data_IF_526258984520
#
_entry.id   IF_526258984520
#
_cell.length_a   1.000
_cell.length_b   1.000
_cell.length_c   1.000
_cell.angle_alpha   90.00
_cell.angle_beta   90.00
_cell.angle_gamma   90.00
#
_symmetry.space_group_name_H-M   'P 1'
#
loop_
_entity.id
_entity.type
_entity.pdbx_description
1 polymer ?
#
# COMPACT_ATOMS: atom_id res chain seq x y z
N UNK A 1 28.83 14.54 9.46
CA UNK A 1 28.35 13.52 10.12
C UNK A 1 26.91 13.83 10.02
N UNK A 2 26.04 13.93 9.17
CA UNK A 2 24.67 14.44 9.38
C UNK A 2 24.09 13.15 10.21
N UNK A 3 23.36 13.37 10.78
CA UNK A 3 22.06 12.69 11.57
C UNK A 3 20.94 12.38 10.86
N UNK A 4 21.88 11.31 10.28
CA UNK A 4 20.35 10.11 9.47
C UNK A 4 19.18 9.80 10.56
N UNK A 5 17.85 10.85 10.21
CA UNK A 5 16.94 10.61 10.99
C UNK A 5 15.93 9.90 10.11
N UNK A 6 16.84 8.27 9.59
CA UNK A 6 16.24 7.24 9.32
C UNK A 6 14.46 6.89 10.26
N UNK A 7 13.86 7.21 9.37
CA UNK A 7 11.89 6.73 9.70
C UNK A 7 12.33 5.10 9.56
N UNK A 8 11.42 4.65 10.50
CA UNK A 8 11.38 3.31 10.94
C UNK A 8 10.18 2.95 11.07
N UNK A 9 9.46 1.86 11.05
CA UNK A 9 8.44 1.20 11.15
C UNK A 9 7.97 -0.25 10.97
N UNK A 10 7.30 -0.49 12.32
CA UNK A 10 7.04 -2.03 12.11
C UNK A 10 5.29 -2.05 11.37
N UNK A 11 5.07 -1.24 10.79
CA UNK A 11 3.52 -1.51 9.85
C UNK A 11 4.11 -1.52 8.43
N UNK A 12 4.74 -0.86 8.13
CA UNK A 12 5.23 -0.83 6.74
C UNK A 12 7.16 -0.37 6.35
N UNK A 13 7.63 -1.08 5.14
CA UNK A 13 8.78 -1.34 5.15
C UNK A 13 9.10 0.54 4.13
N UNK A 14 10.26 0.94 5.06
CA UNK A 14 10.07 2.25 4.92
C UNK A 14 11.75 2.07 4.04
N UNK A 15 12.51 1.16 3.33
CA UNK A 15 13.50 1.48 2.90
C UNK A 15 13.65 2.07 1.72
N UNK A 16 12.89 1.67 0.98
CA UNK A 16 12.90 2.47 -0.77
C UNK A 16 12.78 4.06 -0.03
N UNK A 17 11.48 3.88 0.76
CA UNK A 17 11.55 5.99 0.62
C UNK A 17 12.77 6.48 1.74
N UNK A 18 13.62 5.68 2.30
CA UNK A 18 14.23 6.45 2.76
C UNK A 18 15.71 6.46 2.46
N UNK A 19 15.61 5.15 1.15
CA UNK A 19 17.10 5.06 0.39
C UNK A 19 16.78 6.28 -0.31
N UNK A 20 15.49 6.55 -1.14
CA UNK A 20 15.59 7.53 -2.40
C UNK A 20 15.18 9.24 -1.67
N UNK A 21 14.67 9.43 -0.96
CA UNK A 21 13.85 10.72 -0.09
C UNK A 21 14.57 10.51 1.28
N UNK A 22 15.50 10.12 2.24
CA UNK A 22 15.40 10.09 3.30
C UNK A 22 16.12 11.31 4.07
N UNK A 23 16.98 12.27 2.87
CA UNK A 23 17.52 13.63 3.10
C UNK A 23 16.68 14.82 2.89
N UNK A 24 15.18 14.57 2.41
CA UNK A 24 14.57 15.40 1.53
C UNK A 24 13.21 15.08 1.85
N UNK A 25 12.48 15.06 3.31
CA UNK A 25 11.55 15.27 3.86
C UNK A 25 10.15 15.83 3.09
N UNK A 26 10.62 17.20 2.08
CA UNK A 26 9.56 17.38 1.26
C UNK A 26 9.04 16.71 0.36
N UNK A 27 10.23 15.61 -0.15
CA UNK A 27 9.93 14.92 -1.65
C UNK A 27 9.19 13.40 -1.11
N UNK A 28 9.72 13.05 0.26
CA UNK A 28 9.13 11.68 1.03
C UNK A 28 7.78 12.01 1.48
N UNK A 29 7.29 13.12 2.12
CA UNK A 29 6.18 13.79 2.11
C UNK A 29 4.95 13.43 1.07
N UNK A 30 5.27 14.39 0.08
CA UNK A 30 4.54 14.29 -1.25
C UNK A 30 4.15 13.07 -1.88
N UNK A 31 5.71 11.61 -1.82
CA UNK A 31 5.27 10.63 -2.31
C UNK A 31 4.36 9.98 -1.24
N UNK A 32 4.26 9.49 0.17
CA UNK A 32 3.25 9.76 0.53
C UNK A 32 1.95 9.72 0.36
N UNK A 33 1.93 11.31 0.33
CA UNK A 33 0.82 11.93 0.03
C UNK A 33 -0.26 11.63 -1.42
N UNK A 34 0.73 11.26 -2.52
CA UNK A 34 0.28 10.88 -3.66
C UNK A 34 -0.12 9.44 -3.55
N UNK A 35 0.77 8.27 -3.15
CA UNK A 35 0.26 7.09 -2.33
C UNK A 35 -0.76 7.19 -2.36
N UNK A 36 -1.18 7.45 -1.06
CA UNK A 36 -2.11 7.33 0.03
C UNK A 36 -3.73 8.13 -1.22
N UNK A 37 -3.53 9.21 -1.85
CA UNK A 37 -4.61 9.46 -2.98
C UNK A 37 -5.15 8.78 -3.66
N UNK A 38 -3.73 7.86 -4.72
CA UNK A 38 -4.39 7.08 -5.61
C UNK A 38 -5.06 5.23 -5.10
N UNK A 39 -4.14 5.20 -3.82
CA UNK A 39 -4.87 3.75 -3.67
C UNK A 39 -5.55 3.60 -2.80
N UNK A 40 -6.31 4.74 -2.24
CA UNK A 40 -7.65 4.94 -1.26
C UNK A 40 -8.68 4.49 -2.27
N UNK A 41 -8.63 5.09 -3.70
CA UNK A 41 -9.83 4.51 -4.82
C UNK A 41 -9.50 3.21 -5.37
N UNK A 42 -8.41 2.55 -5.19
CA UNK A 42 -8.12 1.35 -6.10
C UNK A 42 -8.63 0.59 -4.99
N UNK A 43 -8.05 0.51 -3.53
CA UNK A 43 -8.32 -0.65 -2.79
C UNK A 43 -9.57 -0.43 -2.66
N UNK A 44 -10.62 0.29 -2.47
CA UNK A 44 -12.40 0.49 -2.98
C UNK A 44 -12.87 -0.24 -3.84
N UNK A 45 -12.41 0.15 -5.11
CA UNK A 45 -12.71 -0.65 -5.97
C UNK A 45 -12.25 -2.11 -6.16
N UNK A 46 -11.21 -2.63 -6.09
CA UNK A 46 -10.73 -3.54 -5.32
C UNK A 46 -12.10 -4.65 -4.57
N UNK A 47 -12.22 -4.05 -3.09
CA UNK A 47 -13.60 -4.60 -2.43
C UNK A 47 -14.84 -4.89 -3.37
N UNK A 48 -14.90 -3.49 -3.60
CA UNK A 48 -16.38 -3.84 -4.52
C UNK A 48 -16.54 -4.98 -5.64
N UNK A 49 -15.02 -4.79 -6.28
CA UNK A 49 -15.22 -5.86 -7.35
C UNK A 49 -15.49 -7.79 -6.60
N UNK A 50 -14.31 -7.98 -5.62
CA UNK A 50 -14.63 -9.24 -5.06
C UNK A 50 -16.11 -8.93 -4.44
N UNK A 51 -16.72 -7.73 -3.83
CA UNK A 51 -18.27 -8.16 -3.83
C UNK A 51 -19.23 -8.67 -5.02
N UNK A 52 -18.67 -7.69 -5.97
CA UNK A 52 -19.39 -8.08 -7.42
C UNK A 52 -18.88 -9.21 -8.11
N UNK A 53 -17.99 -10.27 -7.62
CA UNK A 53 -17.38 -11.61 -8.32
C UNK A 53 -17.15 -11.13 -9.34
N UNK A 54 -16.67 -9.50 -9.98
CA UNK A 54 -16.01 -9.40 -10.97
C UNK A 54 -14.16 -9.72 -11.29
N UNK A 55 -13.99 -11.15 -11.59
CA UNK A 55 -13.01 -11.42 -11.77
C UNK A 55 -11.74 -10.64 -12.30
N UNK A 56 -12.33 -9.73 -13.63
CA UNK A 56 -11.76 -8.92 -14.40
C UNK A 56 -10.89 -8.05 -13.94
N UNK A 57 -11.80 -7.41 -13.29
CA UNK A 57 -11.61 -6.01 -12.43
C UNK A 57 -11.18 -6.09 -11.21
N UNK A 58 -10.68 -7.39 -10.55
CA UNK A 58 -10.32 -8.05 -9.11
C UNK A 58 -8.60 -7.94 -10.14
N UNK A 59 -8.01 -8.55 -10.84
CA UNK A 59 -6.97 -9.11 -11.59
C UNK A 59 -6.09 -7.76 -12.04
N UNK A 60 -6.93 -6.92 -12.46
CA UNK A 60 -6.33 -5.66 -12.94
C UNK A 60 -5.94 -4.94 -11.83
N UNK A 61 -7.09 -4.78 -11.06
CA UNK A 61 -7.07 -4.17 -9.62
C UNK A 61 -5.84 -4.17 -8.73
N UNK A 62 -5.28 -5.55 -8.75
CA UNK A 62 -4.93 -6.55 -7.88
C UNK A 62 -3.37 -6.31 -8.71
N UNK A 63 -3.43 -6.46 -9.99
CA UNK A 63 -1.45 -5.86 -10.30
C UNK A 63 -1.45 -4.62 -10.56
N UNK A 64 -2.61 -3.22 -10.24
CA UNK A 64 -1.89 -2.03 -10.28
C UNK A 64 -1.60 -2.01 -8.86
N UNK A 65 -2.47 -2.36 -7.88
CA UNK A 65 -1.98 -2.43 -6.69
C UNK A 65 -0.73 -2.74 -5.76
N UNK A 66 -0.48 -3.95 -6.67
CA UNK A 66 1.09 -4.83 -6.02
C UNK A 66 2.47 -4.09 -6.22
N UNK A 67 2.19 -3.31 -7.74
CA UNK A 67 3.16 -2.70 -7.54
C UNK A 67 3.64 -1.43 -6.76
N UNK A 68 2.53 -0.55 -6.58
CA UNK A 68 2.72 0.21 -5.65
C UNK A 68 3.16 -0.09 -3.82
N UNK A 69 2.27 -0.98 -3.85
CA UNK A 69 2.02 -1.44 -2.54
C UNK A 69 3.95 -2.51 -2.13
N UNK A 70 4.30 -2.84 -2.75
CA UNK A 70 5.54 -2.75 -3.16
C UNK A 70 6.58 -2.18 -3.43
N UNK A 71 6.44 -1.08 -3.46
CA UNK A 71 7.43 0.19 -3.54
C UNK A 71 7.31 0.63 -2.20
N UNK A 72 5.93 0.98 -1.29
CA UNK A 72 5.55 1.48 -0.46
C UNK A 72 5.56 0.51 0.52
N UNK A 73 6.33 -0.34 0.27
CA UNK A 73 6.81 -1.54 1.60
C UNK A 73 5.31 -2.29 2.69
N UNK A 74 4.02 -2.35 2.20
CA UNK A 74 3.04 -2.55 2.57
C UNK A 74 3.20 -4.03 2.82
N UNK A 75 2.59 -5.06 3.77
CA UNK A 75 3.28 -6.64 3.82
C UNK A 75 2.06 -7.19 2.89
N UNK A 76 0.68 -6.92 2.52
CA UNK A 76 -0.67 -7.59 2.07
C UNK A 76 0.10 -7.65 0.18
N UNK A 77 1.26 -6.67 0.26
CA UNK A 77 1.52 -7.26 -1.73
C UNK A 77 1.78 -8.55 -2.28
N UNK A 78 1.75 -9.55 -1.01
CA UNK A 78 2.13 -10.97 -1.69
C UNK A 78 0.15 -11.05 -1.70
N UNK A 79 -0.70 -11.21 -0.99
CA UNK A 79 -1.95 -11.67 -0.90
C UNK A 79 -2.42 -10.68 -2.68
N UNK A 80 -2.13 -9.21 -3.09
CA UNK A 80 -2.35 -8.83 -4.30
C UNK A 80 -2.05 -10.00 -5.04
N UNK A 81 -0.56 -10.53 -4.93
CA UNK A 81 0.12 -11.68 -6.00
C UNK A 81 -0.83 -12.47 -6.09
N UNK A 82 -1.55 -13.39 -5.16
CA UNK A 82 -2.14 -14.35 -5.45
C UNK A 82 -3.64 -13.93 -5.42
N UNK A 83 -4.78 -12.52 -5.17
CA UNK A 83 -5.86 -12.73 -5.87
C UNK A 83 -5.77 -12.43 -7.77
N UNK A 84 -4.43 -11.69 -7.85
CA UNK A 84 -4.52 -11.37 -9.13
C UNK A 84 -4.36 -12.82 -9.72
N UNK A 85 -3.31 -13.83 -9.33
CA UNK A 85 -3.32 -15.48 -9.84
C UNK A 85 -4.41 -16.27 -10.17
N UNK A 86 -5.20 -16.14 -8.76
CA UNK A 86 -6.68 -16.75 -8.74
C UNK A 86 -7.84 -15.83 -9.51
N UNK A 87 -8.03 -14.90 -9.68
CA UNK A 87 -8.36 -14.22 -10.97
C UNK A 87 -7.95 -14.33 -12.29
N UNK A 88 -6.70 -14.19 -12.63
CA UNK A 88 -6.49 -15.12 -13.84
C UNK A 88 -7.20 -16.42 -14.17
N UNK A 89 -7.52 -17.33 -13.31
CA UNK A 89 -7.91 -18.54 -13.33
C UNK A 89 -9.31 -18.30 -13.32
N UNK A 90 -9.95 -17.73 -12.26
CA UNK A 90 -11.72 -17.88 -12.42
C UNK A 90 -11.64 -18.95 -11.32
N UNK A 91 -10.99 -18.91 -9.79
CA UNK A 91 -10.92 -19.82 -9.38
C UNK A 91 -10.88 -19.47 -7.77
N UNK A 92 -11.21 -20.08 -6.67
CA UNK A 92 -10.95 -20.10 -5.46
C UNK A 92 -11.57 -18.95 -5.02
N UNK A 93 -12.64 -18.40 -5.34
CA UNK A 93 -13.19 -16.92 -4.61
C UNK A 93 -13.53 -17.15 -3.12
N UNK A 94 -13.54 -18.25 -2.87
CA UNK A 94 -13.63 -17.64 -1.13
C UNK A 94 -12.44 -17.49 -0.75
N UNK A 95 -10.99 -17.85 -1.14
CA UNK A 95 -10.31 -17.52 -0.77
C UNK A 95 -9.57 -16.00 -1.58
N UNK A 96 -10.09 -15.81 -2.54
CA UNK A 96 -10.01 -14.12 -3.07
C UNK A 96 -10.99 -13.17 -1.97
N UNK A 97 -11.64 -13.52 -1.17
CA UNK A 97 -12.20 -13.06 -0.44
C UNK A 97 -11.91 -12.88 0.89
N UNK A 98 -11.77 -13.75 1.46
CA UNK A 98 -10.45 -13.92 2.65
C UNK A 98 -9.42 -12.78 2.20
N UNK A 99 -8.52 -13.48 1.13
CA UNK A 99 -7.34 -12.27 0.96
C UNK A 99 -7.66 -10.96 1.41
N UNK A 100 -8.94 -10.20 0.45
CA UNK A 100 -9.34 -8.86 0.02
C UNK A 100 -9.68 -8.26 1.79
N UNK A 101 -10.06 -9.37 2.61
CA UNK A 101 -9.87 -8.30 4.40
C UNK A 101 -9.06 -8.22 4.94
N UNK A 102 -7.94 -8.88 4.42
CA UNK A 102 -6.34 -9.37 4.77
C UNK A 102 -6.04 -7.84 4.55
N UNK A 103 -5.92 -7.52 2.75
CA UNK A 103 -5.67 -6.49 2.09
C UNK A 103 -6.58 -5.13 2.56
N UNK A 104 -7.26 -5.20 2.98
CA UNK A 104 -8.18 -4.06 3.52
C UNK A 104 -7.78 -3.70 5.28
N UNK A 105 -7.30 -4.35 5.99
CA UNK A 105 -6.91 -4.88 7.40
C UNK A 105 -5.66 -3.97 7.14
N UNK A 106 -4.39 -4.65 6.68
CA UNK A 106 -3.19 -4.30 6.23
C UNK A 106 -2.99 -2.96 5.73
N UNK A 107 -4.18 -2.49 4.80
CA UNK A 107 -4.00 -1.11 4.14
C UNK A 107 -4.54 -0.10 5.22
N UNK A 108 -5.77 -0.33 5.68
CA UNK A 108 -5.78 0.58 6.97
C UNK A 108 -5.14 0.73 8.04
N UNK A 109 -4.55 0.15 8.48
CA UNK A 109 -2.67 0.15 9.58
C UNK A 109 -1.93 1.12 8.64
N UNK A 110 -1.46 0.75 7.59
CA UNK A 110 -0.91 1.54 6.38
C UNK A 110 -1.07 2.63 6.65
N UNK A 111 -2.23 2.80 6.35
CA UNK A 111 -2.98 4.39 5.96
C UNK A 111 -2.43 5.27 7.14
N UNK A 112 -2.66 4.94 8.67
CA UNK A 112 -2.90 5.37 9.85
C UNK A 112 -0.98 5.37 10.53
N UNK A 113 -0.31 4.54 9.84
CA UNK A 113 0.90 4.77 9.62
C UNK A 113 1.25 5.69 9.02
N UNK A 114 0.84 5.89 7.72
CA UNK A 114 1.64 7.01 7.04
C UNK A 114 0.96 8.58 7.53
N UNK A 115 0.22 8.40 7.62
CA UNK A 115 -0.47 9.67 8.70
C UNK A 115 0.49 9.74 10.07
N UNK A 116 1.27 9.15 10.88
CA UNK A 116 1.74 9.25 11.78
C UNK A 116 3.05 9.54 11.10
N UNK A 117 3.16 9.02 10.25
CA UNK A 117 5.29 9.74 9.52
C UNK A 117 4.90 11.18 8.98
N UNK A 118 3.78 11.28 8.12
CA UNK A 118 3.61 12.66 7.89
C UNK A 118 3.60 13.52 9.03
N UNK A 119 3.16 13.25 9.75
CA UNK A 119 2.87 14.47 11.39
C UNK A 119 4.54 14.52 11.68
N UNK A 120 5.67 13.55 10.95
CA UNK A 120 7.15 14.00 11.73
C UNK A 120 7.72 14.70 10.84
N UNK A 121 8.18 14.39 9.90
CA UNK A 121 8.33 14.71 8.81
C UNK A 121 7.41 16.69 8.34
N UNK A 122 6.27 16.62 8.88
CA UNK A 122 6.22 17.89 8.56
C UNK A 122 6.44 18.75 9.87
N UNK A 123 6.53 18.86 10.61
CA UNK A 123 6.89 19.35 12.01
C UNK A 123 8.41 19.89 12.07
N UNK A 124 9.31 19.10 11.41
CA UNK A 124 10.57 19.58 11.16
C UNK A 124 10.58 20.38 10.31
N UNK A 125 10.10 20.95 9.75
CA UNK A 125 10.13 21.84 8.17
C UNK A 125 9.28 23.61 9.37
N UNK A 126 9.27 23.47 10.41
CA UNK A 126 9.14 24.72 11.27
C UNK A 126 10.56 25.44 11.92
#
# INVERSE_FOLDING_TARGET
MSKNNVLNSDIVDLNFLNENFGEDYSAYAQMIVFFLDQSEEKVQLLLESVKNHDFDTIKSTAHFLKSSFGIMGLKCKDFLIEMEILSINKSDFDKILHLSKLVELDFTESVIEYQRILSIVSEDQK
#
